data_IF_751503653126
#
_entry.id   IF_751503653126
#
_cell.length_a   1.000
_cell.length_b   1.000
_cell.length_c   1.000
_cell.angle_alpha   90.00
_cell.angle_beta   90.00
_cell.angle_gamma   90.00
#
_symmetry.space_group_name_H-M   'P 1'
#
loop_
_entity.id
_entity.type
_entity.pdbx_description
1 polymer ?
#
# COMPACT_ATOMS: atom_id res chain seq x y z
N UNK A 1 -13.51 -12.89 8.28
CA UNK A 1 -13.41 -12.58 6.63
C UNK A 1 -14.61 -12.25 5.89
N UNK A 2 -14.35 -11.11 5.59
CA UNK A 2 -15.78 -10.69 4.59
C UNK A 2 -16.11 -11.56 3.34
N UNK A 3 -17.55 -11.81 3.43
CA UNK A 3 -18.42 -12.54 2.16
C UNK A 3 -18.23 -11.90 0.82
N UNK A 4 -17.74 -10.46 0.94
CA UNK A 4 -16.93 -9.82 -0.64
C UNK A 4 -15.90 -9.40 -0.60
N UNK A 5 -15.62 -9.06 -1.28
CA UNK A 5 -13.94 -8.28 -1.59
C UNK A 5 -14.11 -6.96 -0.75
N UNK A 6 -12.98 -6.86 -0.52
CA UNK A 6 -12.62 -5.82 0.44
C UNK A 6 -12.72 -4.54 -0.67
N UNK A 7 -11.20 -5.41 -1.04
CA UNK A 7 -10.57 -4.19 -2.08
C UNK A 7 -10.00 -5.45 -3.06
N UNK A 8 -9.85 -4.87 -4.58
CA UNK A 8 -9.32 -5.46 -6.07
C UNK A 8 -8.75 -4.02 -6.81
N UNK A 9 -7.94 -3.97 -6.63
CA UNK A 9 -7.31 -2.97 -7.21
C UNK A 9 -5.86 -2.85 -7.93
N UNK A 10 -5.32 -2.11 -9.06
CA UNK A 10 -4.14 -1.39 -9.07
C UNK A 10 -3.80 -0.53 -8.55
N UNK A 11 -2.30 -0.21 -7.78
CA UNK A 11 -2.11 0.69 -6.82
C UNK A 11 -1.40 1.21 -7.22
N UNK A 12 -1.16 2.53 -7.36
CA UNK A 12 0.17 3.87 -7.34
C UNK A 12 0.14 4.37 -5.76
N UNK A 13 1.42 4.22 -5.03
CA UNK A 13 1.20 4.72 -3.48
C UNK A 13 2.49 5.77 -3.50
N UNK A 14 2.39 7.22 -3.47
CA UNK A 14 3.56 7.87 -3.17
C UNK A 14 4.06 8.12 -1.76
N UNK A 15 5.27 7.76 -1.86
CA UNK A 15 5.86 7.78 -0.49
C UNK A 15 7.36 8.47 -0.66
N UNK A 16 7.31 9.07 0.55
CA UNK A 16 9.28 10.04 1.03
C UNK A 16 10.03 9.37 0.49
N UNK A 17 9.93 7.83 -0.01
CA UNK A 17 10.95 7.20 -0.69
C UNK A 17 11.07 7.10 -2.28
N UNK A 18 9.96 7.58 -2.53
CA UNK A 18 9.48 7.60 -4.20
C UNK A 18 7.94 6.79 -4.57
N UNK A 19 7.91 6.88 -5.27
CA UNK A 19 6.25 6.08 -5.78
C UNK A 19 6.13 4.38 -6.15
N UNK A 20 5.82 3.98 -5.08
CA UNK A 20 5.79 2.35 -5.73
C UNK A 20 4.68 2.13 -6.46
N UNK A 21 4.62 1.19 -7.29
CA UNK A 21 3.24 0.33 -7.77
C UNK A 21 2.85 -0.91 -7.04
N UNK A 22 1.56 -1.56 -7.39
CA UNK A 22 1.25 -2.61 -6.66
C UNK A 22 -0.19 -3.21 -6.94
N UNK A 23 -0.66 -4.09 -6.56
CA UNK A 23 -2.31 -4.56 -6.18
C UNK A 23 -2.41 -4.33 -5.02
N UNK A 24 -4.17 -4.63 -5.13
CA UNK A 24 -4.57 -5.25 -3.64
C UNK A 24 -5.31 -6.43 -4.03
N UNK A 25 -5.33 -6.94 -3.31
CA UNK A 25 -6.30 -8.03 -2.92
C UNK A 25 -7.01 -8.61 -1.68
N UNK A 26 -8.04 -8.68 -1.58
CA UNK A 26 -8.30 -9.08 0.38
C UNK A 26 -9.58 -8.94 0.02
N UNK A 27 -10.18 -9.57 1.23
CA UNK A 27 -11.35 -9.72 2.01
C UNK A 27 -11.79 -9.24 3.45
N UNK A 28 -10.49 -9.76 4.30
CA UNK A 28 -10.32 -8.99 5.52
C UNK A 28 -10.00 -7.27 5.38
N UNK A 29 -10.41 -6.67 6.71
CA UNK A 29 -10.30 -5.17 6.81
C UNK A 29 -9.56 -4.98 8.33
N UNK A 30 -8.87 -3.61 8.45
CA UNK A 30 -8.16 -3.62 9.54
C UNK A 30 -8.72 -2.10 9.73
N UNK A 31 -8.68 -1.73 11.33
CA UNK A 31 -9.39 -0.72 11.83
C UNK A 31 -7.91 -0.54 12.91
N UNK A 32 -7.36 0.69 13.31
CA UNK A 32 -6.60 1.01 13.80
C UNK A 32 -6.69 2.55 13.91
N UNK A 33 -6.31 3.20 15.26
CA UNK A 33 -5.86 4.67 15.45
C UNK A 33 -4.69 5.54 14.50
N UNK A 34 -3.78 4.46 14.04
CA UNK A 34 -2.69 4.57 13.34
C UNK A 34 -3.48 5.75 11.96
N UNK A 35 -2.64 6.89 11.94
CA UNK A 35 -2.76 7.94 10.89
C UNK A 35 -2.00 7.45 9.65
N UNK A 36 -2.34 6.87 8.76
CA UNK A 36 -1.76 6.56 7.25
C UNK A 36 -0.76 7.66 6.85
N UNK A 37 0.48 7.19 6.93
CA UNK A 37 1.23 8.32 6.00
C UNK A 37 1.24 8.67 4.74
N UNK A 38 0.42 7.38 3.68
CA UNK A 38 -0.14 7.87 2.38
C UNK A 38 -1.11 6.61 1.84
N UNK A 39 -1.94 6.89 0.98
CA UNK A 39 -2.75 6.03 0.45
C UNK A 39 -2.82 6.07 -0.85
N UNK A 40 -2.72 4.60 -1.56
CA UNK A 40 -2.78 3.98 -3.11
C UNK A 40 -3.88 4.96 -3.86
N UNK A 41 -3.72 5.41 -5.20
CA UNK A 41 -4.31 5.67 -6.30
C UNK A 41 -4.64 4.43 -7.25
N UNK A 42 -6.04 4.33 -7.67
CA UNK A 42 -6.13 3.29 -8.41
C UNK A 42 -5.98 4.04 -9.76
N UNK A 43 -5.29 4.04 -10.67
CA UNK A 43 -5.17 4.47 -12.47
C UNK A 43 -6.20 4.47 -12.46
N UNK A 44 -6.84 3.19 -13.18
CA UNK A 44 -8.19 2.85 -13.71
C UNK A 44 -9.50 3.47 -13.22
N UNK A 45 -9.48 3.77 -11.87
CA UNK A 45 -10.51 4.34 -11.43
C UNK A 45 -11.15 3.39 -10.38
N UNK A 46 -10.50 2.17 -10.18
CA UNK A 46 -10.68 0.65 -9.21
C UNK A 46 -11.16 1.19 -7.55
N UNK A 47 -11.62 0.29 -7.16
CA UNK A 47 -11.90 0.89 -5.66
C UNK A 47 -10.49 0.25 -4.87
N UNK A 48 -9.66 1.35 -4.88
CA UNK A 48 -8.04 0.81 -4.11
C UNK A 48 -7.63 2.34 -4.03
N UNK A 49 -7.94 2.76 -2.43
CA UNK A 49 -7.02 3.63 -1.99
C UNK A 49 -6.09 3.03 -0.61
N UNK A 50 -5.90 1.81 -0.71
CA UNK A 50 -5.47 0.84 0.52
C UNK A 50 -4.10 2.08 1.03
N UNK A 51 -4.40 1.86 2.51
CA UNK A 51 -3.69 3.12 3.72
C UNK A 51 -2.04 2.52 3.72
N UNK A 52 -1.11 3.33 3.88
CA UNK A 52 -0.40 2.72 3.98
C UNK A 52 0.52 3.48 5.49
N UNK A 53 0.56 2.65 6.38
CA UNK A 53 1.13 2.96 7.62
C UNK A 53 2.58 2.79 7.91
N UNK A 54 3.32 3.65 8.85
CA UNK A 54 4.49 3.79 9.77
C UNK A 54 4.92 3.62 10.76
N UNK A 55 5.05 2.81 11.66
CA UNK A 55 5.97 2.97 13.17
C UNK A 55 7.21 2.47 12.96
N UNK A 56 8.09 3.77 13.05
CA UNK A 56 9.22 3.27 13.07
C UNK A 56 10.13 2.45 11.93
N UNK A 57 10.63 1.71 11.92
CA UNK A 57 11.39 0.49 10.75
C UNK A 57 9.68 -0.28 10.23
N UNK A 58 8.64 0.09 10.38
CA UNK A 58 7.29 -1.29 9.79
C UNK A 58 7.30 -0.26 9.25
N UNK A 59 7.00 -0.64 7.76
CA UNK A 59 5.86 -0.32 6.98
C UNK A 59 4.68 -1.49 6.65
N UNK A 60 3.65 -1.12 6.47
CA UNK A 60 2.03 -1.85 6.85
C UNK A 60 1.73 -1.50 5.39
N UNK A 61 0.81 -2.23 4.83
CA UNK A 61 -0.09 -1.74 3.81
C UNK A 61 -0.91 -3.46 3.48
N UNK A 62 -2.21 -3.33 2.92
CA UNK A 62 -2.69 -3.97 2.00
C UNK A 62 -2.30 -4.28 0.63
N UNK A 63 -1.17 -3.69 0.46
CA UNK A 63 -0.69 -2.92 -1.04
C UNK A 63 0.19 -4.24 -0.85
N UNK A 64 0.13 -5.14 -1.99
CA UNK A 64 0.83 -6.53 -2.62
C UNK A 64 1.96 -5.53 -3.62
N UNK A 65 3.03 -4.66 -2.96
CA UNK A 65 4.16 -3.62 -3.42
C UNK A 65 4.90 -4.53 -4.82
N UNK A 66 4.91 -4.36 -5.84
CA UNK A 66 5.67 -4.74 -6.87
C UNK A 66 7.23 -4.03 -6.80
N UNK A 67 8.33 -4.48 -6.18
CA UNK A 67 9.32 -4.15 -5.56
C UNK A 67 10.46 -3.38 -6.86
N UNK A 68 10.02 -4.35 -8.24
CA UNK A 68 10.91 -3.55 -9.39
C UNK A 68 10.39 -2.29 -10.04
N UNK A 69 9.04 -1.97 -9.23
CA UNK A 69 8.52 -0.88 -10.07
C UNK A 69 9.43 0.65 -9.47
N UNK A 70 10.11 0.39 -8.29
CA UNK A 70 11.11 1.04 -7.74
C UNK A 70 11.83 1.08 -7.12
N UNK A 71 13.33 0.48 -7.57
CA UNK A 71 14.40 -0.30 -6.76
C UNK A 71 14.77 0.65 -5.51
N UNK A 72 14.63 1.80 -6.11
CA UNK A 72 15.64 3.16 -5.35
C UNK A 72 14.97 2.90 -3.84
N UNK A 73 13.40 3.17 -4.33
CA UNK A 73 12.41 3.32 -2.86
C UNK A 73 12.75 1.89 -2.08
N UNK A 74 12.52 1.14 -2.42
CA UNK A 74 12.41 -0.44 -1.72
C UNK A 74 13.95 -0.33 -1.16
N UNK A 75 14.69 0.08 -2.25
CA UNK A 75 15.92 -0.31 -0.81
C UNK A 75 15.84 0.58 0.12
N UNK A 76 15.36 2.04 0.33
CA UNK A 76 15.31 2.65 0.90
C UNK A 76 14.12 2.40 2.26
N UNK A 77 13.14 1.69 2.29
CA UNK A 77 12.28 1.30 3.18
C UNK A 77 13.16 0.49 4.00
N UNK A 78 13.95 -0.82 3.38
CA UNK A 78 15.11 -1.08 3.84
C UNK A 78 16.16 -0.94 4.84
N UNK A 79 16.38 0.30 4.90
CA UNK A 79 17.30 0.76 5.57
C UNK A 79 17.33 0.91 6.86
N UNK A 80 18.95 0.44 7.91
CA UNK A 80 18.32 0.31 9.28
C UNK A 80 17.98 2.25 9.45
#
# INVERSE_FOLDING_TARGET
MQKRLAALALQAVELPEGTLHGHTYHHSLTSTELQPIARGVSPNGGRGAEAVYRLGRLTASYVHFYFPSCPQAIAALFKP
#
